data_IF_265950281350
#
_entry.id   IF_265950281350
#
_cell.length_a   1.000
_cell.length_b   1.000
_cell.length_c   1.000
_cell.angle_alpha   90.00
_cell.angle_beta   90.00
_cell.angle_gamma   90.00
#
_symmetry.space_group_name_H-M   'P 1'
#
loop_
_entity.id
_entity.type
_entity.pdbx_description
1 polymer ?
#
# COMPACT_ATOMS: atom_id res chain seq x y z
N UNK A 1 -2.17 30.62 8.50
CA UNK A 1 -2.61 29.93 7.12
C UNK A 1 -2.03 28.26 7.99
N UNK A 2 -2.53 27.58 7.49
CA UNK A 2 -2.64 25.98 7.55
C UNK A 2 -2.05 24.74 6.12
N UNK A 3 -1.08 24.27 6.57
CA UNK A 3 -0.64 23.33 5.34
C UNK A 3 -1.55 21.99 5.79
N UNK A 4 -1.88 21.34 4.66
CA UNK A 4 -2.79 20.01 5.00
C UNK A 4 -2.06 19.08 3.83
N UNK A 5 -1.91 18.18 4.09
CA UNK A 5 -1.74 16.74 3.57
C UNK A 5 -2.15 15.90 3.36
N UNK A 6 -2.76 15.52 2.30
CA UNK A 6 -3.36 14.02 2.29
C UNK A 6 -2.78 12.60 2.42
N UNK A 7 -2.68 11.83 2.66
CA UNK A 7 -1.68 10.36 2.60
C UNK A 7 -2.29 9.29 2.21
N UNK A 8 -2.06 8.67 1.24
CA UNK A 8 -3.12 7.63 0.36
C UNK A 8 -2.32 6.50 0.75
N UNK A 9 -2.31 5.61 1.81
CA UNK A 9 -1.50 4.61 1.58
C UNK A 9 -2.25 3.42 0.64
N UNK A 10 -2.07 2.32 0.11
CA UNK A 10 -2.19 1.20 -0.30
C UNK A 10 -2.33 -0.05 0.34
N UNK A 11 -2.41 -1.38 0.32
CA UNK A 11 -2.47 -2.03 1.18
C UNK A 11 -1.40 -2.20 2.20
N UNK A 12 -1.56 -2.61 3.35
CA UNK A 12 -0.55 -2.50 4.69
C UNK A 12 -0.56 -3.63 5.24
N UNK A 13 -0.27 -4.92 4.97
CA UNK A 13 -0.96 -6.24 5.29
C UNK A 13 -1.08 -6.41 6.97
N UNK A 14 0.38 -5.90 7.79
CA UNK A 14 0.77 -6.27 8.96
C UNK A 14 -0.39 -5.13 9.61
N UNK A 15 -1.64 -4.56 9.11
CA UNK A 15 -2.34 -3.76 10.18
C UNK A 15 -3.70 -4.57 10.32
N UNK A 16 -4.56 -4.64 11.22
CA UNK A 16 -6.07 -3.97 11.35
C UNK A 16 -6.95 -4.16 10.27
N UNK A 17 -6.33 -2.83 9.42
CA UNK A 17 -6.72 -2.64 8.18
C UNK A 17 -8.13 -3.66 7.26
N UNK A 18 -7.02 -4.32 6.51
CA UNK A 18 -7.41 -4.65 5.45
C UNK A 18 -8.62 -6.11 6.24
N UNK A 19 -8.64 -6.77 7.88
CA UNK A 19 -9.65 -7.03 7.94
C UNK A 19 -10.74 -6.57 8.45
N UNK A 20 -10.83 -5.25 8.54
CA UNK A 20 -12.03 -4.40 8.63
C UNK A 20 -12.89 -3.75 7.65
N UNK A 21 -12.55 -4.54 6.30
CA UNK A 21 -12.92 -4.35 4.55
C UNK A 21 -14.67 -4.57 4.86
N UNK A 22 -15.59 -3.12 4.81
CA UNK A 22 -16.72 -3.45 4.84
C UNK A 22 -17.32 -3.86 3.62
N UNK A 23 -17.09 -3.18 2.31
CA UNK A 23 -17.36 -3.25 1.38
C UNK A 23 -16.52 -4.08 0.73
N UNK A 24 -17.12 -5.24 0.25
CA UNK A 24 -16.06 -6.37 -0.18
C UNK A 24 -15.93 -5.95 -2.13
N UNK A 25 -16.96 -5.42 -2.66
CA UNK A 25 -17.07 -5.09 -4.02
C UNK A 25 -15.89 -3.87 -4.30
N UNK A 26 -15.66 -2.95 -3.43
CA UNK A 26 -14.85 -1.69 -3.67
C UNK A 26 -13.99 -2.48 -3.68
N UNK A 27 -13.65 -3.41 -3.11
CA UNK A 27 -12.09 -3.84 -2.58
C UNK A 27 -11.85 -4.72 -3.81
N UNK A 28 -12.64 -5.33 -4.57
CA UNK A 28 -12.60 -6.40 -6.17
C UNK A 28 -12.12 -5.01 -6.98
N UNK A 29 -12.98 -4.05 -6.91
CA UNK A 29 -12.98 -2.54 -8.11
C UNK A 29 -11.83 -2.44 -8.19
N UNK A 30 -10.93 -2.12 -6.65
CA UNK A 30 -9.20 -1.65 -6.88
C UNK A 30 -8.26 -2.61 -7.47
N UNK A 31 -8.77 -3.81 -7.60
CA UNK A 31 -7.87 -5.05 -8.03
C UNK A 31 -8.31 -5.36 -9.59
N UNK A 32 -9.35 -4.88 -9.89
CA UNK A 32 -9.86 -5.02 -11.51
C UNK A 32 -9.07 -6.24 -11.94
N UNK A 33 -8.95 -6.30 -13.17
CA UNK A 33 -8.32 -7.15 -14.06
C UNK A 33 -7.03 -8.15 -13.34
N UNK A 34 -6.71 -7.43 -12.47
CA UNK A 34 -5.69 -8.12 -11.83
C UNK A 34 -5.92 -9.45 -10.80
N UNK A 35 -7.50 -9.63 -11.04
CA UNK A 35 -7.60 -10.98 -9.76
C UNK A 35 -7.20 -11.70 -9.81
N UNK A 36 -6.87 -12.90 -11.19
CA UNK A 36 -6.77 -14.09 -10.60
C UNK A 36 -4.69 -13.87 -10.46
N UNK A 37 -3.95 -12.50 -10.42
CA UNK A 37 -2.68 -12.74 -9.89
C UNK A 37 -3.11 -12.62 -8.35
N UNK A 38 -4.33 -11.66 -7.90
CA UNK A 38 -4.00 -11.65 -6.65
C UNK A 38 -4.56 -12.51 -5.82
N UNK A 39 -5.12 -13.48 -6.33
CA UNK A 39 -6.01 -14.45 -6.10
C UNK A 39 -4.65 -15.51 -5.87
N UNK A 40 -4.10 -16.28 -6.72
CA UNK A 40 -2.50 -17.07 -6.73
C UNK A 40 -2.10 -16.39 -5.34
N UNK A 41 -1.62 -15.15 -5.60
CA UNK A 41 -0.86 -14.51 -4.61
C UNK A 41 -1.08 -14.84 -3.03
N UNK A 42 -3.23 -14.88 -2.71
CA UNK A 42 -3.48 -14.94 -1.34
C UNK A 42 -3.79 -16.10 -1.30
N UNK A 43 -3.76 -17.43 -2.04
CA UNK A 43 -3.28 -18.77 -2.05
C UNK A 43 -2.07 -19.29 -1.83
N UNK A 44 -1.25 -18.61 -2.66
CA UNK A 44 0.65 -18.79 -1.83
C UNK A 44 0.94 -18.35 -0.42
N UNK A 45 0.19 -17.12 -0.05
CA UNK A 45 0.24 -16.94 1.23
C UNK A 45 -0.29 -18.00 2.37
N UNK A 46 -1.35 -18.65 2.07
CA UNK A 46 -1.90 -19.42 2.85
C UNK A 46 -1.44 -20.56 3.13
N UNK A 47 -0.83 -21.32 1.76
CA UNK A 47 -0.35 -22.13 1.63
C UNK A 47 1.52 -22.38 2.17
N UNK A 48 1.98 -21.13 2.29
CA UNK A 48 3.59 -20.67 2.73
C UNK A 48 4.22 -20.79 1.71
N UNK A 49 3.61 -20.78 0.15
CA UNK A 49 4.49 -20.47 -0.62
C UNK A 49 4.84 -18.91 -1.54
N UNK A 50 4.63 -18.32 -0.57
CA UNK A 50 4.80 -16.64 -1.01
C UNK A 50 6.06 -16.49 -1.49
N UNK A 51 6.31 -15.42 -2.33
CA UNK A 51 7.38 -15.66 -3.18
C UNK A 51 8.30 -14.74 -2.09
N UNK A 52 9.61 -14.90 -2.00
CA UNK A 52 10.68 -14.27 -1.10
C UNK A 52 10.39 -12.64 -1.71
N UNK A 53 10.89 -12.73 -3.08
CA UNK A 53 10.80 -11.19 -3.84
C UNK A 53 9.62 -9.60 -3.03
N UNK A 54 8.49 -11.00 -2.81
CA UNK A 54 7.84 -9.51 -2.91
C UNK A 54 7.35 -9.58 -1.09
N UNK A 55 7.80 -9.55 0.01
CA UNK A 55 8.64 -9.29 1.11
C UNK A 55 9.83 -8.12 1.34
N UNK A 56 10.04 -8.41 0.17
CA UNK A 56 11.71 -7.68 0.26
C UNK A 56 11.49 -6.21 -0.23
N UNK A 57 11.42 -5.64 0.39
CA UNK A 57 11.42 -4.00 0.16
C UNK A 57 12.26 -3.49 -0.99
N UNK A 58 13.77 -3.89 -1.08
CA UNK A 58 14.58 -4.00 -1.89
C UNK A 58 14.01 -4.30 -3.54
N UNK A 59 13.33 -5.14 -3.72
CA UNK A 59 12.76 -5.67 -5.04
C UNK A 59 11.54 -5.20 -5.60
N UNK A 60 11.87 -5.02 -6.90
CA UNK A 60 10.75 -4.30 -7.47
C UNK A 60 9.17 -5.05 -7.58
N UNK A 61 9.05 -6.26 -7.20
CA UNK A 61 7.76 -6.80 -6.87
C UNK A 61 7.57 -6.75 -5.49
N UNK A 62 7.90 -5.95 -4.80
CA UNK A 62 7.41 -5.72 -3.31
C UNK A 62 5.80 -5.45 -3.78
N UNK A 63 5.44 -6.43 -2.19
CA UNK A 63 4.05 -6.34 -2.28
C UNK A 63 3.60 -6.37 -0.69
N UNK A 64 4.51 -5.79 0.17
CA UNK A 64 4.05 -6.40 1.32
C UNK A 64 4.35 -4.53 1.96
N UNK A 65 3.59 -3.67 1.68
CA UNK A 65 4.02 -2.80 2.67
C UNK A 65 3.86 -2.57 3.95
N UNK A 66 4.76 -2.12 4.90
CA UNK A 66 4.99 -1.98 6.29
C UNK A 66 4.54 -0.64 6.67
N UNK A 67 4.01 -0.16 7.74
CA UNK A 67 3.99 0.79 8.81
C UNK A 67 4.79 2.06 8.36
N UNK A 68 5.60 1.74 8.55
CA UNK A 68 7.23 3.05 8.70
C UNK A 68 6.88 3.30 7.13
N UNK A 69 6.98 2.80 6.24
CA UNK A 69 6.96 3.16 4.75
C UNK A 69 5.72 4.11 4.78
N UNK A 70 4.50 4.24 5.50
CA UNK A 70 3.58 5.70 5.60
C UNK A 70 4.13 6.61 6.86
N UNK A 71 4.52 6.07 7.70
CA UNK A 71 5.16 7.02 8.83
C UNK A 71 6.21 7.56 7.86
N UNK A 72 7.11 7.60 7.35
CA UNK A 72 8.34 7.68 6.79
C UNK A 72 8.02 9.06 5.63
N UNK A 73 6.40 8.65 5.21
CA UNK A 73 6.14 9.72 3.98
C UNK A 73 5.47 10.49 4.49
N UNK A 74 4.94 10.74 5.98
CA UNK A 74 4.22 11.73 6.57
C UNK A 74 5.42 12.64 7.52
N UNK A 75 6.83 11.78 7.81
CA UNK A 75 7.67 12.30 8.15
C UNK A 75 8.60 13.44 6.87
N UNK A 76 8.43 12.96 5.94
CA UNK A 76 8.87 13.78 4.35
C UNK A 76 8.16 14.67 4.26
N UNK A 77 6.67 14.92 4.64
CA UNK A 77 5.84 15.65 3.92
C UNK A 77 6.07 16.86 5.29
N UNK A 78 5.85 16.85 6.88
CA UNK A 78 6.41 17.15 7.92
C UNK A 78 7.41 18.87 7.62
N UNK A 79 8.47 17.66 7.14
CA UNK A 79 10.16 18.11 7.42
C UNK A 79 10.36 19.45 6.16
N UNK A 80 9.36 19.74 5.40
CA UNK A 80 9.23 20.44 4.59
C UNK A 80 9.69 22.05 4.87
N UNK A 81 10.32 22.81 4.25
CA UNK A 81 10.43 24.24 4.60
C UNK A 81 8.99 24.64 4.91
N UNK A 82 8.72 25.89 5.88
CA UNK A 82 6.89 26.66 5.64
C UNK A 82 6.34 26.64 4.59
N UNK A 83 7.41 27.48 3.65
CA UNK A 83 6.75 28.20 2.07
C UNK A 83 6.33 26.59 1.63
N UNK A 84 6.36 25.67 1.69
CA UNK A 84 6.08 24.56 0.53
C UNK A 84 5.20 23.49 1.46
N UNK A 85 4.65 23.05 0.40
CA UNK A 85 2.97 22.33 1.20
C UNK A 85 3.22 21.21 0.35
N UNK A 86 3.06 19.76 0.29
CA UNK A 86 3.01 18.73 0.13
C UNK A 86 0.97 18.18 -0.04
N UNK A 87 0.85 18.52 -0.96
CA UNK A 87 -0.74 18.84 -1.49
C UNK A 87 -1.23 17.10 -1.19
N UNK A 88 -0.67 16.06 -1.75
CA UNK A 88 -0.92 14.77 -1.42
C UNK A 88 -0.03 13.72 -1.81
N UNK A 89 0.37 12.76 -1.34
CA UNK A 89 1.20 11.88 -1.11
C UNK A 89 0.70 10.51 -1.39
N UNK A 90 0.94 9.31 -2.56
CA UNK A 90 0.24 7.94 -2.41
C UNK A 90 1.74 6.85 -2.70
N UNK A 91 1.57 6.19 -1.02
CA UNK A 91 2.25 5.38 -1.00
C UNK A 91 1.99 4.10 -1.41
N UNK A 92 2.72 3.13 -2.20
CA UNK A 92 2.18 1.87 -2.99
C UNK A 92 3.52 1.17 -3.04
N UNK A 93 3.74 0.15 -2.71
CA UNK A 93 4.19 -1.51 -3.05
C UNK A 93 4.43 -1.45 -4.65
N UNK A 94 5.33 -1.38 -4.94
CA UNK A 94 5.86 -1.60 -6.97
C UNK A 94 5.28 -2.47 -7.36
N UNK A 95 5.26 -3.56 -6.60
CA UNK A 95 4.55 -4.64 -7.21
C UNK A 95 3.35 -5.33 -6.48
N UNK A 96 2.54 -4.33 -6.45
CA UNK A 96 1.18 -4.41 -5.51
C UNK A 96 0.34 -4.44 -7.12
N UNK A 97 -1.09 -5.11 -6.56
CA UNK A 97 -2.10 -5.31 -7.70
C UNK A 97 -2.91 -4.30 -8.06
N UNK A 98 -2.99 -3.40 -7.58
CA UNK A 98 -4.34 -2.53 -7.57
C UNK A 98 -4.11 -1.60 -8.39
N UNK A 99 -5.26 -1.02 -9.20
CA UNK A 99 -5.47 -0.07 -10.12
C UNK A 99 -5.44 0.64 -10.11
N UNK A 100 -5.15 1.46 -9.08
CA UNK A 100 -5.12 3.01 -8.74
C UNK A 100 -3.97 3.68 -9.28
#
# INVERSE_FOLDING_TARGET
KIKVTIVKPTGVPVTGLSGTVINMEAGIGIVGQNMPLFGELMAGMAEGTYPPERLDPANIDYASLAPEHIADAILYAMDQPWGVSIGDITVRAAGDHFIL
#
